data_IF_008970336917
#
_entry.id   IF_008970336917
#
_cell.length_a   1.000
_cell.length_b   1.000
_cell.length_c   1.000
_cell.angle_alpha   90.00
_cell.angle_beta   90.00
_cell.angle_gamma   90.00
#
_symmetry.space_group_name_H-M   'P 1'
#
loop_
_entity.id
_entity.type
_entity.pdbx_description
1 polymer ?
#
# COMPACT_ATOMS: atom_id res chain seq x y z
N UNK A 1 12.21 4.39 43.04
CA UNK A 1 12.52 4.29 41.53
C UNK A 1 11.34 3.73 41.06
N UNK A 2 10.39 2.62 41.32
CA UNK A 2 9.60 2.62 40.36
C UNK A 2 7.96 3.79 40.30
N UNK A 3 7.69 4.23 41.49
CA UNK A 3 7.01 5.30 41.63
C UNK A 3 6.75 6.56 40.73
N UNK A 4 8.55 6.79 40.46
CA UNK A 4 9.20 7.72 39.99
C UNK A 4 8.81 7.58 38.36
N UNK A 5 9.35 6.65 38.05
CA UNK A 5 8.70 5.93 36.46
C UNK A 5 7.37 6.41 36.35
N UNK A 6 6.68 5.61 37.00
CA UNK A 6 4.67 5.84 36.58
C UNK A 6 4.51 7.09 36.53
N UNK A 7 4.98 8.36 37.64
CA UNK A 7 4.64 9.74 37.70
C UNK A 7 5.28 10.11 36.25
N UNK A 8 6.19 9.90 36.03
CA UNK A 8 6.78 10.22 34.38
C UNK A 8 5.67 9.75 33.10
N UNK A 9 5.42 7.68 33.45
CA UNK A 9 4.78 7.65 32.10
C UNK A 9 3.52 8.26 32.42
N UNK A 10 2.99 8.83 33.45
CA UNK A 10 1.25 9.39 33.47
C UNK A 10 1.70 10.64 32.38
N UNK A 11 2.69 11.32 33.08
CA UNK A 11 2.45 12.76 32.13
C UNK A 11 3.06 12.47 31.28
N UNK A 12 3.75 11.02 30.06
CA UNK A 12 4.17 11.45 29.04
C UNK A 12 3.76 10.31 28.37
N UNK A 13 2.31 9.97 28.00
CA UNK A 13 1.68 8.55 27.26
C UNK A 13 1.95 7.72 25.91
N UNK A 14 2.64 8.81 25.42
CA UNK A 14 3.53 8.39 24.15
C UNK A 14 4.79 7.72 24.43
N UNK A 15 5.54 8.05 25.35
CA UNK A 15 6.34 7.19 25.90
C UNK A 15 6.28 5.62 26.44
N UNK A 16 5.30 5.44 26.52
CA UNK A 16 4.82 3.97 26.92
C UNK A 16 4.75 3.45 25.18
N UNK A 17 4.02 4.01 24.81
CA UNK A 17 3.72 3.39 23.46
C UNK A 17 5.03 3.37 22.19
N UNK A 18 5.76 4.31 22.26
CA UNK A 18 7.09 4.20 21.71
C UNK A 18 8.04 3.48 21.38
N UNK A 19 8.84 3.10 22.67
CA UNK A 19 9.22 1.94 22.76
C UNK A 19 8.48 0.32 22.00
N UNK A 20 7.68 0.15 22.29
CA UNK A 20 7.22 -1.04 21.51
C UNK A 20 6.82 -0.92 20.18
N UNK A 21 6.39 0.32 19.71
CA UNK A 21 6.94 0.70 18.41
C UNK A 21 8.07 0.80 17.30
N UNK A 22 8.61 1.10 18.15
CA UNK A 22 10.23 1.52 17.83
C UNK A 22 11.05 -0.01 17.41
N UNK A 23 10.43 -0.86 18.46
CA UNK A 23 11.48 -2.35 18.71
C UNK A 23 10.13 -2.80 17.24
N UNK A 24 9.21 -2.57 17.24
CA UNK A 24 7.97 -2.92 16.31
C UNK A 24 8.59 -3.16 14.60
N UNK A 25 9.13 -1.93 14.79
CA UNK A 25 9.31 -1.01 13.35
C UNK A 25 10.93 -1.10 12.73
N UNK A 26 11.28 -1.61 13.61
CA UNK A 26 13.02 -2.17 13.59
C UNK A 26 13.49 -3.83 13.78
N UNK A 27 12.50 -4.08 14.02
CA UNK A 27 12.48 -5.76 13.92
C UNK A 27 12.66 -6.52 12.53
N UNK A 28 13.17 -7.65 12.70
CA UNK A 28 13.13 -8.68 11.81
C UNK A 28 11.61 -8.74 10.78
N UNK A 29 10.60 -8.47 11.88
CA UNK A 29 9.47 -9.33 11.45
C UNK A 29 8.34 -7.50 11.38
N UNK A 30 9.11 -6.79 11.17
CA UNK A 30 8.63 -5.08 10.68
C UNK A 30 7.56 -5.25 9.69
N UNK A 31 6.48 -4.63 9.96
CA UNK A 31 5.22 -4.48 9.01
C UNK A 31 5.90 -4.05 7.61
N UNK A 32 5.41 -3.87 6.56
CA UNK A 32 5.89 -3.63 5.40
C UNK A 32 5.93 -2.42 5.32
N UNK A 33 6.16 -1.03 4.26
CA UNK A 33 6.01 0.48 4.37
C UNK A 33 4.32 0.81 3.53
N UNK A 34 3.77 -0.57 2.91
CA UNK A 34 2.47 -0.46 2.09
C UNK A 34 1.72 -0.25 3.42
N UNK A 35 1.85 -1.33 4.73
CA UNK A 35 0.85 -1.51 5.62
C UNK A 35 -0.46 -0.04 5.94
N UNK A 36 -2.02 -0.40 5.93
CA UNK A 36 -2.64 0.52 5.97
C UNK A 36 -2.41 1.44 7.10
N UNK A 37 -1.82 0.56 8.16
CA UNK A 37 -1.70 1.07 9.39
C UNK A 37 -0.76 2.23 9.41
N UNK A 38 0.03 2.11 9.31
CA UNK A 38 1.08 3.14 9.05
C UNK A 38 1.03 3.78 8.16
N UNK A 39 -0.04 3.85 7.15
CA UNK A 39 0.33 5.05 5.59
C UNK A 39 -0.07 6.77 6.40
N UNK A 40 -0.61 6.55 7.87
CA UNK A 40 -0.85 8.13 7.91
C UNK A 40 0.33 8.36 8.80
N UNK A 41 1.05 8.01 9.25
CA UNK A 41 2.31 8.23 9.64
C UNK A 41 3.74 8.45 8.53
N UNK A 42 3.66 7.71 7.65
CA UNK A 42 4.48 7.35 6.62
C UNK A 42 4.18 8.86 5.85
N UNK A 43 3.17 9.13 5.60
CA UNK A 43 2.91 10.04 4.77
C UNK A 43 3.23 11.34 5.68
N UNK A 44 2.55 11.53 7.08
CA UNK A 44 3.21 12.55 7.81
C UNK A 44 4.83 13.00 8.09
N UNK A 45 5.61 11.87 8.09
CA UNK A 45 7.09 11.91 7.77
C UNK A 45 7.23 12.26 6.61
N UNK A 46 6.96 11.46 5.33
CA UNK A 46 7.22 12.51 4.28
C UNK A 46 7.24 13.84 3.71
N UNK A 47 6.03 14.24 3.82
CA UNK A 47 5.18 15.98 4.36
C UNK A 47 6.58 16.51 4.56
N UNK A 48 7.23 16.63 6.10
CA UNK A 48 7.98 17.40 6.37
C UNK A 48 9.17 17.28 5.62
N UNK A 49 9.95 15.81 5.37
CA UNK A 49 10.82 15.97 4.22
C UNK A 49 10.49 16.30 3.10
N UNK A 50 9.52 16.24 2.89
CA UNK A 50 9.18 16.92 1.12
C UNK A 50 9.27 18.87 1.51
N UNK A 51 8.99 19.72 2.94
CA UNK A 51 8.84 20.61 3.11
C UNK A 51 10.50 21.11 3.51
N UNK A 52 11.31 20.02 4.14
CA UNK A 52 12.89 20.52 4.24
C UNK A 52 13.36 20.22 3.12
N UNK A 53 13.34 19.34 2.42
CA UNK A 53 14.72 18.73 1.19
C UNK A 53 13.97 18.71 0.23
N UNK A 54 12.29 19.83 -0.31
CA UNK A 54 11.77 19.89 -1.83
C UNK A 54 12.62 20.05 -2.36
N UNK A 55 13.63 21.33 -2.48
CA UNK A 55 14.52 21.53 -4.04
C UNK A 55 15.50 20.60 -3.91
N UNK A 56 15.91 19.92 -2.95
CA UNK A 56 17.12 18.63 -3.53
C UNK A 56 16.26 17.46 -3.76
N UNK A 57 14.97 17.08 -3.59
CA UNK A 57 14.25 16.36 -4.44
C UNK A 57 13.91 17.06 -5.98
N UNK A 58 13.36 17.82 -6.29
CA UNK A 58 12.78 18.77 -7.32
C UNK A 58 14.38 18.78 -8.38
N UNK A 59 15.76 19.27 -7.94
CA UNK A 59 16.71 19.07 -8.78
C UNK A 59 16.92 17.48 -8.88
N UNK A 60 16.71 16.66 -8.00
CA UNK A 60 17.12 14.92 -8.24
C UNK A 60 16.46 14.65 -9.90
N UNK A 61 14.89 15.25 -9.59
CA UNK A 61 14.15 15.06 -10.64
C UNK A 61 14.50 15.96 -12.03
N UNK A 62 14.46 16.75 -11.87
CA UNK A 62 15.67 17.73 -13.27
C UNK A 62 16.75 17.44 -13.71
N UNK A 63 17.35 16.81 -12.62
CA UNK A 63 19.04 16.07 -13.25
C UNK A 63 18.62 14.67 -14.15
N UNK A 64 17.39 13.49 -13.62
CA UNK A 64 17.36 12.46 -13.99
C UNK A 64 16.31 12.69 -15.35
N UNK A 65 15.79 13.74 -15.60
CA UNK A 65 14.98 14.55 -16.79
C UNK A 65 16.03 14.54 -17.74
N UNK A 66 17.19 14.59 -17.85
CA UNK A 66 18.28 15.17 -18.81
C UNK A 66 18.96 13.99 -19.38
N UNK A 67 18.42 12.67 -18.73
CA UNK A 67 19.45 11.07 -18.96
C UNK A 67 18.89 10.88 -20.19
N UNK A 68 20.10 10.10 -20.92
CA UNK A 68 19.65 9.61 -22.45
C UNK A 68 18.77 8.55 -22.13
N UNK A 69 17.20 8.43 -22.41
CA UNK A 69 16.39 7.03 -22.41
C UNK A 69 16.58 6.68 -23.77
N UNK A 70 17.47 7.28 -24.72
CA UNK A 70 17.14 6.35 -26.16
C UNK A 70 17.84 5.14 -26.16
N UNK A 71 18.67 4.80 -24.95
CA UNK A 71 19.23 2.72 -25.22
C UNK A 71 17.87 1.78 -24.33
N UNK A 72 16.90 2.62 -23.90
CA UNK A 72 15.85 2.20 -23.32
C UNK A 72 14.98 1.17 -24.41
N UNK A 73 13.95 0.28 -24.77
CA UNK A 73 12.76 -0.38 -25.29
C UNK A 73 11.84 0.56 -24.97
N UNK A 74 11.02 1.17 -26.16
CA UNK A 74 10.13 2.24 -25.92
C UNK A 74 9.79 2.10 -24.59
N UNK A 75 8.73 0.95 -24.88
CA UNK A 75 7.55 1.06 -23.58
C UNK A 75 8.18 1.44 -22.42
N UNK A 76 9.39 0.87 -21.80
CA UNK A 76 10.36 1.19 -20.59
C UNK A 76 10.72 2.84 -20.80
N UNK A 77 10.93 3.54 -21.78
CA UNK A 77 11.68 4.70 -21.85
C UNK A 77 10.22 5.76 -21.78
N UNK A 78 8.71 5.45 -22.00
CA UNK A 78 7.89 5.80 -21.68
C UNK A 78 7.48 5.75 -20.11
N UNK A 79 7.57 5.45 -19.47
CA UNK A 79 7.11 4.28 -18.33
C UNK A 79 8.18 5.57 -17.05
N UNK A 80 9.83 5.04 -17.92
CA UNK A 80 10.33 5.76 -16.71
C UNK A 80 10.31 7.85 -17.36
N UNK A 81 10.12 7.82 -18.74
CA UNK A 81 9.91 9.51 -18.82
C UNK A 81 8.92 10.02 -17.94
N UNK A 82 7.70 9.36 -17.76
CA UNK A 82 6.29 9.52 -17.36
C UNK A 82 6.38 9.37 -15.89
N UNK A 83 7.11 8.84 -15.32
CA UNK A 83 7.66 8.54 -13.86
C UNK A 83 8.20 10.02 -12.96
N UNK A 84 8.82 10.62 -13.97
CA UNK A 84 9.46 12.12 -13.69
C UNK A 84 8.26 12.99 -13.29
N UNK A 85 7.35 13.07 -14.33
CA UNK A 85 6.26 13.99 -14.38
C UNK A 85 5.40 13.42 -13.37
N UNK A 86 5.49 12.10 -13.15
CA UNK A 86 4.76 11.83 -11.61
C UNK A 86 5.34 12.78 -10.12
N UNK A 87 6.61 12.16 -9.97
CA UNK A 87 7.15 12.57 -8.87
C UNK A 87 7.13 14.10 -9.39
N UNK A 88 7.26 14.79 -9.86
CA UNK A 88 6.97 16.42 -9.80
C UNK A 88 6.07 16.38 -9.31
N UNK A 89 4.81 15.85 -10.02
CA UNK A 89 3.45 16.46 -9.39
C UNK A 89 3.06 15.75 -7.98
N UNK A 90 3.56 15.21 -6.89
CA UNK A 90 3.54 15.29 -5.69
C UNK A 90 3.55 16.61 -4.68
N UNK A 91 4.02 17.43 -5.22
CA UNK A 91 4.21 18.55 -4.32
C UNK A 91 2.82 18.86 -4.90
N UNK A 92 2.48 19.41 -5.78
CA UNK A 92 0.84 20.01 -6.25
C UNK A 92 -0.34 18.57 -5.04
N UNK A 93 0.13 17.58 -4.96
CA UNK A 93 -0.99 16.70 -4.37
C UNK A 93 -0.85 17.08 -3.15
N UNK A 94 0.38 17.51 -2.58
CA UNK A 94 1.03 17.35 -1.21
C UNK A 94 -0.02 18.71 -0.67
N UNK A 95 -0.21 19.48 -1.81
CA UNK A 95 -0.39 21.26 -1.52
C UNK A 95 -2.09 20.82 -1.41
N UNK A 96 -2.74 20.07 -2.39
CA UNK A 96 -4.11 19.42 -2.07
C UNK A 96 -4.46 19.12 -1.15
N UNK A 97 -3.80 18.02 -0.74
CA UNK A 97 -4.00 17.44 0.84
C UNK A 97 -3.74 18.46 1.93
N UNK A 98 -3.11 19.54 2.16
CA UNK A 98 -3.29 20.94 3.18
C UNK A 98 -3.69 21.45 2.73
N UNK A 99 -4.90 21.55 1.87
CA UNK A 99 -5.99 22.23 1.85
C UNK A 99 -6.99 21.61 2.25
N UNK A 100 -7.52 20.64 1.91
CA UNK A 100 -8.05 19.57 2.27
C UNK A 100 -8.18 19.55 3.86
N UNK A 101 -7.16 19.20 4.71
CA UNK A 101 -6.81 19.12 5.83
C UNK A 101 -7.65 20.89 6.18
N UNK A 102 -6.68 21.80 5.56
CA UNK A 102 -7.48 22.32 6.32
C UNK A 102 -8.82 23.36 6.61
N UNK A 103 -9.30 22.87 5.48
CA UNK A 103 -10.86 22.66 5.58
C UNK A 103 -11.78 22.14 6.55
N UNK A 104 -11.44 20.83 6.73
CA UNK A 104 -11.41 19.83 7.89
C UNK A 104 -11.29 21.08 9.25
N UNK A 105 -9.95 20.92 9.59
CA UNK A 105 -9.80 21.86 10.63
C UNK A 105 -10.44 23.27 10.67
N UNK A 106 -11.23 23.38 9.36
CA UNK A 106 -11.91 25.14 9.90
C UNK A 106 -13.08 24.36 10.58
N UNK A 107 -13.30 23.78 9.66
CA UNK A 107 -15.01 22.78 9.75
C UNK A 107 -15.27 22.34 11.78
N UNK A 108 -14.16 22.22 11.97
CA UNK A 108 -14.19 21.14 13.07
C UNK A 108 -14.98 21.71 14.67
N UNK A 109 -14.69 23.53 15.17
CA UNK A 109 -15.26 24.18 15.93
C UNK A 109 -16.72 23.94 16.07
N UNK A 110 -17.49 24.19 15.23
CA UNK A 110 -18.66 23.98 14.59
C UNK A 110 -19.39 22.92 14.73
N UNK A 111 -18.77 21.68 14.10
CA UNK A 111 -19.26 20.61 14.30
C UNK A 111 -18.99 19.82 15.21
N UNK A 112 -18.05 19.33 16.07
CA UNK A 112 -17.82 19.06 17.09
C UNK A 112 -18.60 19.05 18.16
N UNK A 113 -18.92 19.94 18.80
CA UNK A 113 -20.48 20.01 19.55
C UNK A 113 -21.92 19.85 19.45
N UNK A 114 -22.11 19.88 18.06
CA UNK A 114 -22.93 19.09 17.61
C UNK A 114 -23.02 17.61 17.50
N UNK A 115 -21.66 17.34 16.43
CA UNK A 115 -21.50 15.73 16.60
C UNK A 115 -21.41 15.01 17.90
N UNK A 116 -20.54 15.07 19.03
CA UNK A 116 -20.98 14.74 20.33
C UNK A 116 -22.28 14.81 20.82
N UNK A 117 -22.98 16.02 21.02
CA UNK A 117 -24.57 16.09 21.44
C UNK A 117 -25.30 14.84 20.82
N UNK A 118 -25.04 14.99 19.63
CA UNK A 118 -25.99 14.22 18.66
C UNK A 118 -25.35 12.78 18.66
N UNK A 119 -24.28 12.44 19.09
CA UNK A 119 -23.53 10.89 19.51
C UNK A 119 -24.41 10.30 21.05
N UNK A 120 -24.15 10.97 21.36
CA UNK A 120 -24.53 10.73 23.17
C UNK A 120 -26.09 10.34 23.05
N UNK A 121 -26.81 11.13 22.37
CA UNK A 121 -28.46 10.66 22.32
C UNK A 121 -28.48 9.56 21.49
N UNK A 122 -27.59 9.46 19.94
CA UNK A 122 -27.79 8.20 19.42
C UNK A 122 -27.66 6.74 20.47
N UNK A 123 -26.35 6.92 21.52
CA UNK A 123 -26.12 6.02 22.27
C UNK A 123 -26.91 5.82 23.20
N UNK A 124 -27.87 6.62 23.61
CA UNK A 124 -28.91 6.64 24.84
C UNK A 124 -30.25 5.29 24.03
N UNK A 125 -30.57 5.93 22.90
CA UNK A 125 -31.30 5.50 21.94
C UNK A 125 -31.37 4.07 21.72
N UNK A 126 -29.64 3.68 21.38
CA UNK A 126 -29.20 2.13 20.85
C UNK A 126 -29.59 1.21 22.50
N UNK A 127 -28.88 2.47 23.43
CA UNK A 127 -29.27 1.44 24.65
C UNK A 127 -30.71 0.73 25.03
N UNK A 128 -31.46 2.18 24.61
CA UNK A 128 -32.96 1.16 25.09
C UNK A 128 -33.77 0.46 24.23
N UNK A 129 -32.91 0.49 22.42
CA UNK A 129 -33.50 -0.49 21.37
C UNK A 129 -32.98 -1.76 21.70
N UNK A 130 -31.68 -1.83 22.67
CA UNK A 130 -31.20 -2.82 23.35
C UNK A 130 -32.25 -3.69 24.75
N UNK A 131 -32.54 -3.07 25.13
CA UNK A 131 -33.46 -3.25 26.15
C UNK A 131 -35.02 -3.38 26.06
N UNK A 132 -35.27 -2.85 25.12
CA UNK A 132 -36.55 -2.93 24.37
C UNK A 132 -36.83 -4.31 23.83
N UNK A 133 -35.73 -4.79 22.71
CA UNK A 133 -35.25 -6.21 22.48
C UNK A 133 -35.44 -7.31 23.52
N UNK A 134 -34.60 -7.04 24.71
CA UNK A 134 -34.44 -7.65 25.50
C UNK A 134 -36.02 -8.24 26.45
N UNK A 135 -36.54 -6.56 27.03
CA UNK A 135 -37.93 -7.03 27.53
C UNK A 135 -38.91 -7.58 26.59
N UNK A 136 -38.84 -7.34 25.58
CA UNK A 136 -39.78 -7.75 24.18
C UNK A 136 -40.10 -9.40 24.20
N UNK A 137 -38.25 -10.07 24.43
CA UNK A 137 -38.19 -11.55 24.53
C UNK A 137 -38.59 -11.70 25.80
N UNK A 138 -38.43 -11.33 26.98
CA UNK A 138 -38.98 -12.25 28.52
C UNK A 138 -40.45 -12.05 27.95
N UNK A 139 -41.24 -10.98 27.63
CA UNK A 139 -42.59 -11.26 27.28
C UNK A 139 -43.21 -11.87 26.38
N UNK A 140 -42.13 -12.48 25.29
CA UNK A 140 -42.41 -13.35 24.77
C UNK A 140 -42.97 -14.77 25.37
N UNK A 141 -41.59 -14.92 26.00
CA UNK A 141 -41.77 -16.18 27.21
C UNK A 141 -42.84 -16.09 28.48
N UNK A 142 -43.26 -15.16 28.44
CA UNK A 142 -44.07 -15.55 29.67
C UNK A 142 -45.68 -16.02 28.91
N UNK A 143 -46.55 -16.99 29.80
CA UNK A 143 -47.69 -17.79 29.27
C UNK A 143 -48.32 -16.49 29.92
N UNK A 144 -49.35 -16.26 28.48
CA UNK A 144 -50.84 -15.50 28.42
C UNK A 144 -51.65 -15.35 29.17
N UNK A 145 -52.35 -16.58 29.71
CA UNK A 145 -53.44 -16.67 30.37
C UNK A 145 -52.75 -17.26 31.97
N UNK A 146 -51.85 -16.68 32.60
CA UNK A 146 -51.37 -17.51 33.73
C UNK A 146 -51.31 -16.40 34.74
N UNK A 147 -52.12 -15.94 36.23
CA UNK A 147 -52.28 -15.57 36.61
C UNK A 147 -51.17 -15.42 37.61
N UNK A 148 -50.41 -15.94 37.56
CA UNK A 148 -48.93 -15.92 38.28
C UNK A 148 -47.79 -15.08 37.48
N UNK A 149 -48.02 -14.75 36.28
CA UNK A 149 -47.57 -14.19 35.25
C UNK A 149 -47.71 -13.13 35.01
N UNK A 150 -49.37 -12.60 34.92
CA UNK A 150 -49.59 -11.74 34.75
C UNK A 150 -49.15 -10.22 34.99
N UNK A 151 -48.79 -10.26 36.20
CA UNK A 151 -47.81 -8.97 36.75
C UNK A 151 -46.72 -8.84 36.12
N UNK A 152 -46.33 -9.97 35.94
CA UNK A 152 -44.44 -9.63 35.30
C UNK A 152 -45.04 -9.02 33.61
N UNK A 153 -46.16 -9.50 33.04
CA UNK A 153 -46.58 -9.60 31.86
C UNK A 153 -47.05 -7.80 31.65
N UNK A 154 -47.90 -7.26 33.04
CA UNK A 154 -48.03 -5.79 32.66
C UNK A 154 -47.33 -4.72 33.16
N UNK A 155 -45.88 -5.35 33.63
CA UNK A 155 -44.75 -4.87 34.19
C UNK A 155 -43.94 -4.80 32.97
N UNK A 156 -44.08 -5.34 32.27
CA UNK A 156 -42.85 -5.55 30.71
C UNK A 156 -43.55 -4.63 29.97
N UNK A 157 -44.96 -4.87 29.60
CA UNK A 157 -45.65 -4.28 28.56
C UNK A 157 -46.07 -2.61 28.71
N UNK A 158 -45.91 -2.43 30.19
CA UNK A 158 -45.44 -1.04 30.62
C UNK A 158 -43.79 -0.65 30.32
N UNK A 159 -42.96 -1.16 30.47
CA UNK A 159 -41.30 -1.09 30.21
C UNK A 159 -41.42 -0.40 28.78
N UNK A 160 -42.12 -1.55 27.96
CA UNK A 160 -42.19 -1.13 26.23
C UNK A 160 -42.65 -0.01 25.74
N UNK A 161 -43.97 0.84 26.63
CA UNK A 161 -44.56 1.85 26.39
C UNK A 161 -43.70 3.47 26.92
N UNK A 162 -42.75 2.90 28.63
CA UNK A 162 -42.12 3.80 29.03
C UNK A 162 -40.86 3.95 28.23
N UNK A 163 -40.22 2.89 27.15
CA UNK A 163 -39.64 3.01 26.46
C UNK A 163 -39.43 3.61 25.18
N UNK A 164 -40.55 3.45 24.11
CA UNK A 164 -41.16 4.31 23.62
C UNK A 164 -41.30 5.72 23.81
N UNK A 165 -41.57 5.83 24.68
CA UNK A 165 -41.10 7.36 25.23
C UNK A 165 -40.54 7.92 25.45
N UNK A 166 -39.55 7.20 26.40
CA UNK A 166 -38.21 8.27 25.67
C UNK A 166 -37.22 8.05 24.58
N UNK A 167 -37.74 6.91 24.05
CA UNK A 167 -36.84 7.23 22.78
C UNK A 167 -37.35 8.63 21.71
N UNK A 168 -38.89 8.48 21.85
CA UNK A 168 -39.46 9.46 21.11
C UNK A 168 -38.58 10.80 21.65
N UNK A 169 -38.88 11.15 22.92
CA UNK A 169 -38.17 12.30 23.76
C UNK A 169 -36.52 12.28 22.88
N UNK A 170 -36.02 11.18 23.17
CA UNK A 170 -34.36 11.59 22.95
C UNK A 170 -34.30 11.72 21.28
N UNK A 171 -35.32 11.40 20.12
CA UNK A 171 -35.35 11.61 18.76
C UNK A 171 -35.65 12.70 18.68
N UNK A 172 -36.21 13.73 19.19
CA UNK A 172 -37.25 15.03 19.13
C UNK A 172 -35.59 15.82 19.73
N UNK A 173 -34.87 15.62 20.34
CA UNK A 173 -33.97 16.21 20.80
C UNK A 173 -33.02 16.60 19.96
N UNK A 174 -32.76 15.48 18.39
CA UNK A 174 -31.68 15.26 17.45
C UNK A 174 -31.85 17.11 17.09
N UNK A 175 -30.81 17.76 16.68
CA UNK A 175 -31.11 19.12 16.23
C UNK A 175 -31.57 19.14 14.66
N UNK A 176 -32.26 19.73 13.82
CA UNK A 176 -32.98 19.59 12.94
C UNK A 176 -31.64 19.69 11.44
N UNK A 177 -31.04 20.79 11.97
CA UNK A 177 -29.78 20.83 10.69
C UNK A 177 -29.06 19.74 11.15
N UNK A 178 -28.92 18.49 11.71
CA UNK A 178 -27.76 17.53 12.38
C UNK A 178 -27.44 17.00 11.00
N UNK A 179 -28.64 16.50 9.70
CA UNK A 179 -28.56 16.00 8.73
C UNK A 179 -27.70 16.28 7.52
N UNK A 180 -27.54 17.54 7.25
CA UNK A 180 -27.10 18.10 6.52
C UNK A 180 -25.48 18.73 6.93
N UNK A 181 -25.71 18.96 8.25
CA UNK A 181 -24.01 19.57 8.97
C UNK A 181 -23.06 18.14 8.87
N UNK A 182 -23.75 17.10 8.87
CA UNK A 182 -22.93 15.69 9.15
C UNK A 182 -22.94 15.25 7.87
N UNK A 183 -23.54 15.69 6.75
CA UNK A 183 -23.12 15.38 4.92
C UNK A 183 -22.37 16.71 4.56
N UNK A 184 -22.25 17.16 5.53
CA UNK A 184 -21.29 18.89 4.84
C UNK A 184 -19.89 18.39 5.33
N UNK A 185 -19.65 17.73 6.59
CA UNK A 185 -18.42 17.38 7.21
C UNK A 185 -17.93 16.09 6.41
N UNK A 186 -18.76 14.93 6.29
CA UNK A 186 -18.53 13.71 5.42
C UNK A 186 -18.33 14.16 4.23
N UNK A 187 -18.72 15.17 3.33
CA UNK A 187 -17.95 15.12 2.42
C UNK A 187 -16.42 16.02 2.65
N UNK A 188 -15.85 16.81 3.17
CA UNK A 188 -14.98 17.14 3.76
C UNK A 188 -14.00 16.04 3.91
N UNK A 189 -14.31 14.90 4.57
CA UNK A 189 -13.53 13.83 5.04
C UNK A 189 -13.27 12.95 3.97
N UNK A 190 -14.23 12.91 2.81
CA UNK A 190 -14.66 11.73 1.40
C UNK A 190 -12.61 12.66 0.72
N UNK A 191 -12.83 14.01 0.86
CA UNK A 191 -12.60 15.08 -0.45
C UNK A 191 -10.66 15.11 0.48
N UNK A 192 -10.91 14.92 1.50
CA UNK A 192 -9.09 14.91 2.33
C UNK A 192 -9.01 13.07 1.67
N UNK A 193 -9.78 12.35 2.39
CA UNK A 193 -9.63 10.93 1.72
C UNK A 193 -8.75 10.30 0.09
N UNK A 194 -9.82 11.50 -0.80
CA UNK A 194 -9.65 11.17 -2.32
C UNK A 194 -8.15 11.91 -2.36
N UNK A 195 -7.88 13.07 -1.69
CA UNK A 195 -6.62 13.79 -2.04
C UNK A 195 -5.35 13.10 -1.50
N UNK A 196 -5.70 12.05 -0.10
CA UNK A 196 -4.49 11.28 0.26
C UNK A 196 -4.54 9.99 -0.72
N UNK A 197 -5.09 9.66 -1.69
CA UNK A 197 -5.34 8.28 -2.60
C UNK A 197 -4.73 8.48 -3.53
N UNK A 198 -4.78 9.85 -4.03
CA UNK A 198 -4.19 10.60 -5.15
C UNK A 198 -2.67 10.71 -5.41
N UNK A 199 -2.35 11.12 -4.06
CA UNK A 199 -0.97 11.22 -3.64
C UNK A 199 0.08 9.84 -3.71
N UNK A 200 -1.10 8.91 -2.99
CA UNK A 200 -0.41 7.83 -2.57
C UNK A 200 -0.18 6.90 -4.16
N UNK A 201 -0.88 7.03 -4.31
CA UNK A 201 -1.14 6.49 -6.34
C UNK A 201 0.21 7.06 -7.03
N UNK A 202 0.04 7.97 -7.13
CA UNK A 202 1.35 9.18 -7.70
C UNK A 202 2.51 8.81 -7.22
N UNK A 203 2.61 9.01 -6.06
CA UNK A 203 4.42 8.33 -5.44
C UNK A 203 4.24 7.18 -5.84
N UNK A 204 3.31 6.17 -5.65
CA UNK A 204 4.04 4.52 -6.48
C UNK A 204 3.71 4.71 -8.12
N UNK A 205 2.94 5.43 -8.67
CA UNK A 205 3.12 5.22 -9.64
C UNK A 205 4.75 6.34 -10.30
N UNK A 206 5.28 7.13 -9.90
CA UNK A 206 6.59 8.21 -9.59
C UNK A 206 7.44 6.84 -9.91
N UNK A 207 7.63 6.11 -8.40
CA UNK A 207 8.85 4.75 -8.06
C UNK A 207 8.78 3.84 -9.13
N UNK A 208 7.80 2.64 -9.32
CA UNK A 208 7.90 1.78 -9.79
C UNK A 208 8.70 1.59 -11.05
N UNK A 209 8.66 2.54 -11.95
CA UNK A 209 9.17 1.98 -13.23
C UNK A 209 10.78 2.41 -13.32
N UNK A 210 10.95 2.99 -11.61
CA UNK A 210 12.56 3.47 -12.00
C UNK A 210 13.34 2.58 -11.27
N UNK A 211 12.69 2.30 -9.98
CA UNK A 211 12.86 0.54 -9.31
C UNK A 211 13.01 -0.30 -10.50
N UNK A 212 11.97 -0.98 -11.46
CA UNK A 212 12.15 -1.95 -12.36
C UNK A 212 13.18 -1.50 -13.26
N UNK A 213 12.97 -0.33 -13.60
CA UNK A 213 14.57 0.44 -14.67
C UNK A 213 16.01 -0.31 -13.66
N UNK A 214 16.26 0.08 -12.97
CA UNK A 214 17.21 0.08 -11.88
C UNK A 214 18.11 -1.56 -11.75
N UNK A 215 16.61 -2.76 -10.99
CA UNK A 215 17.06 -3.59 -11.01
C UNK A 215 16.69 -4.67 -12.70
N UNK A 216 16.61 -4.29 -13.68
CA UNK A 216 16.58 -5.03 -14.82
C UNK A 216 18.15 -4.56 -15.16
N UNK A 217 18.60 -3.54 -15.87
CA UNK A 217 19.98 -2.73 -15.94
C UNK A 217 21.08 -3.51 -14.95
N UNK A 218 20.62 -3.71 -13.88
CA UNK A 218 21.79 -4.37 -12.88
C UNK A 218 21.97 -5.73 -12.64
N UNK A 219 20.53 -6.28 -13.16
CA UNK A 219 20.74 -7.92 -13.68
C UNK A 219 21.24 -8.32 -15.02
N UNK A 220 22.24 -7.27 -15.93
CA UNK A 220 22.65 -7.36 -17.31
C UNK A 220 23.74 -8.44 -17.24
N UNK A 221 24.62 -8.09 -16.32
CA UNK A 221 26.17 -9.37 -15.88
C UNK A 221 25.39 -10.60 -15.66
N UNK A 222 24.41 -10.83 -14.97
CA UNK A 222 23.67 -12.28 -14.19
C UNK A 222 22.99 -12.75 -15.93
N UNK A 223 22.39 -11.76 -16.48
CA UNK A 223 22.21 -12.49 -18.05
C UNK A 223 23.24 -12.83 -18.80
N UNK A 224 24.09 -12.08 -19.34
CA UNK A 224 25.48 -12.45 -19.85
C UNK A 224 25.62 -13.47 -19.47
N UNK A 225 26.24 -13.98 -18.13
CA UNK A 225 26.51 -15.37 -18.03
C UNK A 225 25.88 -16.68 -18.18
N UNK A 226 24.68 -16.09 -18.70
CA UNK A 226 24.21 -17.44 -19.28
C UNK A 226 24.38 -17.55 -21.00
N UNK A 227 24.67 -16.92 -21.34
CA UNK A 227 25.65 -16.97 -22.98
C UNK A 227 26.10 -18.35 -23.48
N UNK A 228 26.52 -18.85 -22.53
CA UNK A 228 27.29 -20.02 -23.14
C UNK A 228 26.21 -21.32 -22.43
N UNK A 229 25.40 -21.32 -21.72
CA UNK A 229 24.56 -22.36 -20.96
C UNK A 229 23.42 -22.07 -22.38
N UNK A 230 23.15 -21.28 -22.82
CA UNK A 230 22.28 -20.63 -23.92
C UNK A 230 22.81 -21.50 -25.41
N UNK A 231 23.62 -21.09 -25.75
CA UNK A 231 23.95 -21.73 -26.60
C UNK A 231 24.35 -23.00 -26.83
N UNK A 232 25.06 -23.91 -25.40
CA UNK A 232 25.20 -25.18 -25.20
C UNK A 232 23.60 -25.77 -25.60
N UNK A 233 22.33 -25.39 -25.65
CA UNK A 233 21.06 -26.02 -25.43
C UNK A 233 21.25 -27.35 -26.78
N UNK A 234 21.58 -26.40 -28.12
CA UNK A 234 22.11 -26.70 -29.45
C UNK A 234 22.49 -28.47 -28.86
N UNK A 235 23.78 -28.10 -28.48
CA UNK A 235 24.52 -29.84 -28.42
C UNK A 235 23.18 -30.51 -27.94
N UNK A 236 23.09 -29.99 -26.85
CA UNK A 236 22.20 -31.22 -25.60
C UNK A 236 21.05 -31.52 -26.58
N UNK A 237 20.46 -30.44 -27.69
CA UNK A 237 19.44 -31.20 -28.52
C UNK A 237 19.24 -32.18 -29.61
N UNK A 238 20.59 -32.27 -30.00
CA UNK A 238 21.40 -32.58 -31.08
C UNK A 238 21.95 -34.71 -30.49
N UNK A 239 22.50 -34.31 -29.56
CA UNK A 239 23.44 -35.41 -28.94
C UNK A 239 22.29 -36.22 -28.09
N UNK A 240 21.21 -35.53 -27.00
CA UNK A 240 20.59 -36.47 -26.07
C UNK A 240 19.34 -36.81 -26.57
N UNK A 241 19.19 -38.08 -25.43
CA UNK A 241 17.64 -38.11 -25.56
C UNK A 241 16.61 -36.86 -25.15
N UNK A 242 14.84 -36.82 -25.88
CA UNK A 242 14.83 -35.92 -25.68
C UNK A 242 14.10 -35.07 -24.44
N UNK A 243 14.01 -36.35 -24.24
CA UNK A 243 13.58 -36.13 -22.48
C UNK A 243 14.61 -35.38 -21.04
N UNK A 244 16.44 -36.32 -21.36
CA UNK A 244 16.93 -35.29 -20.58
C UNK A 244 17.82 -34.05 -21.26
N UNK A 245 17.18 -33.64 -22.90
CA UNK A 245 17.50 -32.26 -23.08
C UNK A 245 16.50 -31.31 -22.50
N UNK A 246 14.99 -32.30 -22.47
CA UNK A 246 13.86 -31.34 -21.78
C UNK A 246 13.97 -31.19 -20.41
N UNK A 247 15.12 -31.88 -19.33
CA UNK A 247 15.52 -31.85 -18.10
C UNK A 247 16.54 -30.47 -18.21
N UNK A 248 17.56 -30.61 -18.99
CA UNK A 248 18.71 -29.61 -18.86
C UNK A 248 17.90 -27.98 -19.41
N UNK A 249 16.96 -28.14 -20.18
CA UNK A 249 16.32 -26.94 -20.56
C UNK A 249 15.43 -26.36 -19.17
N UNK A 250 14.97 -27.35 -18.55
CA UNK A 250 13.90 -26.77 -17.53
C UNK A 250 15.18 -26.30 -16.39
N UNK A 251 15.99 -26.60 -16.10
CA UNK A 251 17.15 -26.01 -15.17
C UNK A 251 17.50 -24.32 -15.13
N UNK A 252 17.76 -24.42 -17.13
CA UNK A 252 18.11 -23.24 -17.59
C UNK A 252 17.25 -21.92 -17.64
N UNK A 253 15.44 -22.78 -17.69
CA UNK A 253 14.71 -21.83 -17.22
C UNK A 253 14.70 -21.35 -15.64
N UNK A 254 14.78 -22.30 -14.83
CA UNK A 254 14.78 -21.64 -13.48
C UNK A 254 16.11 -20.12 -13.73
N UNK A 255 16.92 -20.60 -13.92
CA UNK A 255 18.11 -19.41 -13.78
C UNK A 255 17.57 -18.62 -15.11
N UNK A 256 17.47 -18.40 -15.91
CA UNK A 256 16.76 -17.32 -16.54
C UNK A 256 15.79 -16.84 -16.11
N UNK A 257 14.90 -17.45 -15.29
CA UNK A 257 13.47 -16.67 -14.24
C UNK A 257 14.16 -16.01 -13.54
N UNK A 258 15.42 -16.44 -12.82
CA UNK A 258 15.73 -15.55 -11.64
C UNK A 258 15.98 -14.02 -11.83
N UNK A 259 16.53 -14.24 -13.59
CA UNK A 259 16.97 -12.74 -14.40
C UNK A 259 16.13 -11.73 -14.26
N UNK A 260 16.39 -10.44 -13.34
CA UNK A 260 15.26 -9.78 -13.69
C UNK A 260 14.94 -8.96 -15.31
N UNK A 261 13.35 -8.84 -15.56
CA UNK A 261 13.25 -8.65 -16.80
C UNK A 261 13.38 -9.77 -17.96
N UNK A 262 14.12 -10.80 -17.89
CA UNK A 262 14.28 -11.96 -18.65
C UNK A 262 12.95 -12.62 -19.08
N UNK A 263 11.85 -12.49 -18.66
CA UNK A 263 10.58 -13.19 -19.36
C UNK A 263 10.45 -13.57 -20.58
N UNK A 264 10.68 -12.48 -21.53
CA UNK A 264 11.22 -12.82 -23.11
C UNK A 264 11.84 -14.05 -23.63
N UNK A 265 13.42 -13.93 -22.38
CA UNK A 265 14.17 -15.20 -22.72
C UNK A 265 13.38 -16.51 -22.32
N UNK A 266 13.04 -16.65 -20.87
CA UNK A 266 12.40 -17.54 -20.55
C UNK A 266 11.31 -18.41 -21.24
N UNK A 267 10.41 -17.30 -21.65
CA UNK A 267 9.14 -17.70 -22.64
C UNK A 267 9.40 -18.63 -24.16
N UNK A 268 10.31 -17.64 -24.13
CA UNK A 268 11.30 -18.41 -25.78
C UNK A 268 11.50 -19.33 -25.64
N UNK A 269 12.63 -19.78 -24.35
CA UNK A 269 13.08 -21.29 -24.06
C UNK A 269 12.10 -22.24 -23.46
N UNK A 270 10.93 -21.82 -22.82
CA UNK A 270 9.92 -22.54 -22.84
C UNK A 270 9.14 -23.23 -23.89
N UNK A 271 8.91 -22.86 -25.06
CA UNK A 271 8.70 -23.27 -26.46
C UNK A 271 9.81 -24.42 -26.72
N UNK A 272 11.35 -24.09 -26.50
CA UNK A 272 11.75 -25.52 -26.87
C UNK A 272 11.77 -26.98 -26.40
N UNK A 273 11.61 -26.31 -25.08
CA UNK A 273 11.62 -27.62 -24.15
C UNK A 273 9.83 -28.07 -23.91
N UNK A 274 8.95 -27.35 -24.96
CA UNK A 274 7.28 -27.79 -25.21
C UNK A 274 7.52 -28.73 -26.32
N UNK A 275 8.61 -28.60 -27.57
CA UNK A 275 8.72 -28.95 -28.41
C UNK A 275 9.61 -30.32 -28.21
N UNK A 276 10.53 -30.65 -27.34
CA UNK A 276 10.86 -31.65 -26.64
C UNK A 276 9.74 -32.94 -25.87
N UNK A 277 8.67 -32.22 -25.23
CA UNK A 277 7.90 -32.76 -24.79
C UNK A 277 6.34 -32.99 -24.94
N UNK A 278 6.31 -33.85 -25.30
CA UNK A 278 4.82 -34.30 -26.01
C UNK A 278 4.86 -35.81 -26.39
N UNK A 279 3.32 -36.20 -27.27
CA UNK A 279 3.15 -37.82 -27.53
C UNK A 279 4.18 -37.58 -28.71
N UNK A 280 4.19 -36.81 -29.38
CA UNK A 280 5.37 -36.67 -30.78
C UNK A 280 6.01 -35.20 -30.33
N UNK A 281 7.45 -35.97 -29.78
CA UNK A 281 8.29 -34.83 -29.89
C UNK A 281 8.82 -34.42 -31.08
N UNK A 282 9.30 -33.25 -31.18
CA UNK A 282 9.55 -32.79 -32.58
C UNK A 282 10.91 -31.81 -32.65
N UNK A 283 12.12 -32.48 -32.73
CA UNK A 283 13.93 -31.78 -32.58
C UNK A 283 13.98 -30.88 -33.71
N UNK A 284 13.08 -30.50 -34.74
CA UNK A 284 13.65 -29.46 -35.87
C UNK A 284 13.00 -28.27 -34.98
N UNK A 285 12.00 -28.39 -34.67
CA UNK A 285 10.79 -27.37 -34.24
C UNK A 285 11.48 -26.55 -32.85
N UNK A 286 11.97 -27.55 -31.86
CA UNK A 286 12.84 -27.24 -30.41
C UNK A 286 14.16 -26.46 -31.26
N UNK A 287 15.25 -26.65 -32.30
CA UNK A 287 15.82 -25.80 -33.02
C UNK A 287 15.62 -24.79 -33.31
N UNK A 288 14.16 -24.41 -34.10
CA UNK A 288 13.97 -23.61 -35.05
C UNK A 288 13.07 -22.49 -33.41
N UNK A 289 12.90 -22.96 -32.44
CA UNK A 289 12.66 -22.31 -31.28
C UNK A 289 13.40 -21.72 -30.30
N UNK A 290 14.89 -22.53 -30.92
CA UNK A 290 16.16 -22.17 -30.05
C UNK A 290 16.28 -20.37 -30.64
N UNK A 291 16.88 -21.32 -31.76
CA UNK A 291 17.52 -19.57 -32.92
C UNK A 291 16.50 -18.61 -32.40
N UNK A 292 15.21 -18.50 -32.59
CA UNK A 292 14.47 -17.53 -32.19
C UNK A 292 14.88 -17.04 -31.13
N UNK A 293 14.71 -18.08 -29.91
CA UNK A 293 15.77 -17.59 -27.97
C UNK A 293 16.81 -16.65 -28.42
N UNK A 294 17.78 -17.50 -29.12
CA UNK A 294 18.84 -16.36 -29.15
C UNK A 294 18.78 -15.44 -29.81
N UNK A 295 18.10 -15.15 -31.02
CA UNK A 295 17.53 -13.91 -31.59
C UNK A 295 17.16 -13.17 -30.06
N UNK A 296 16.18 -13.37 -29.46
CA UNK A 296 16.05 -12.53 -28.42
C UNK A 296 16.48 -12.29 -27.56
N UNK A 297 17.73 -12.87 -26.96
CA UNK A 297 18.80 -13.25 -26.24
C UNK A 297 19.61 -12.16 -26.34
N UNK A 298 20.19 -12.16 -28.25
CA UNK A 298 20.87 -10.84 -28.26
C UNK A 298 20.59 -9.53 -27.78
N UNK A 299 19.19 -9.64 -28.88
CA UNK A 299 18.26 -8.21 -28.61
C UNK A 299 18.35 -7.62 -27.17
N UNK A 300 17.98 -8.44 -26.43
CA UNK A 300 17.90 -8.10 -24.82
C UNK A 300 19.49 -7.69 -24.62
N UNK A 301 20.46 -8.51 -24.38
CA UNK A 301 21.56 -8.07 -24.33
C UNK A 301 21.89 -6.74 -24.59
N UNK A 302 21.97 -6.31 -25.94
CA UNK A 302 22.62 -5.51 -26.85
C UNK A 302 22.24 -4.14 -26.41
N UNK A 303 21.12 -4.04 -26.06
CA UNK A 303 20.02 -3.02 -25.51
C UNK A 303 20.73 -2.59 -23.99
N UNK A 304 20.93 -2.90 -23.25
CA UNK A 304 20.97 -3.91 -21.50
C UNK A 304 22.01 -3.13 -21.52
N UNK A 305 23.31 -4.16 -22.26
CA UNK A 305 24.50 -3.23 -21.91
C UNK A 305 25.12 -2.37 -22.57
N UNK A 306 24.19 -1.25 -23.08
CA UNK A 306 24.25 0.01 -23.65
C UNK A 306 23.96 0.90 -22.45
N UNK A 307 22.88 0.78 -22.09
CA UNK A 307 21.88 1.51 -20.81
C UNK A 307 22.50 0.86 -19.60
N UNK A 308 22.79 -0.05 -19.40
CA UNK A 308 23.70 -0.11 -18.02
C UNK A 308 25.30 0.79 -17.71
N UNK A 309 25.51 0.46 -19.33
CA UNK A 309 26.97 1.43 -19.24
C UNK A 309 26.56 3.36 -18.77
N UNK A 310 25.53 3.96 -19.67
CA UNK A 310 25.37 5.12 -20.16
C UNK A 310 24.56 5.64 -18.85
N UNK A 311 23.10 4.87 -18.39
CA UNK A 311 21.89 5.28 -17.93
C UNK A 311 21.89 4.74 -16.47
N UNK A 312 22.74 3.54 -16.35
CA UNK A 312 22.37 2.99 -14.80
C UNK A 312 22.91 3.81 -13.44
N UNK A 313 24.55 4.52 -13.51
CA UNK A 313 24.19 4.95 -12.47
C UNK A 313 23.40 6.49 -12.63
N UNK A 314 22.93 7.16 -13.42
CA UNK A 314 22.43 8.15 -13.64
C UNK A 314 20.92 8.07 -12.37
N UNK A 315 20.13 6.49 -13.30
CA UNK A 315 19.20 5.70 -12.06
C UNK A 315 19.45 5.74 -10.72
N UNK A 316 20.33 4.84 -10.71
CA UNK A 316 20.51 4.85 -9.28
C UNK A 316 20.96 5.93 -8.39
N UNK A 317 21.57 7.09 -9.06
CA UNK A 317 21.54 8.29 -8.23
C UNK A 317 20.05 8.70 -8.24
N UNK A 318 19.60 9.05 -8.88
CA UNK A 318 18.13 9.08 -8.77
C UNK A 318 17.26 8.41 -8.13
N UNK A 319 17.10 7.15 -7.77
CA UNK A 319 16.53 6.33 -7.47
C UNK A 319 16.85 6.71 -5.33
N UNK A 320 18.27 6.55 -5.18
CA UNK A 320 18.88 6.71 -4.52
C UNK A 320 18.10 8.13 -3.52
N UNK A 321 18.04 9.33 -4.29
CA UNK A 321 17.59 10.23 -3.91
C UNK A 321 16.21 10.35 -3.88
N UNK A 322 15.14 9.71 -4.10
CA UNK A 322 13.50 9.49 -3.58
C UNK A 322 13.52 8.28 -2.97
N UNK A 323 13.91 7.28 -2.92
CA UNK A 323 13.94 6.06 -2.15
C UNK A 323 13.30 6.17 -0.63
N UNK A 324 13.79 7.04 0.10
CA UNK A 324 13.22 7.16 1.23
C UNK A 324 11.86 8.18 1.68
N UNK A 325 11.82 8.75 0.24
CA UNK A 325 10.35 9.89 0.32
C UNK A 325 9.35 8.98 -0.59
N UNK A 326 9.46 9.39 -1.95
CA UNK A 326 8.50 8.86 -2.86
C UNK A 326 8.37 7.64 -2.88
N UNK A 327 9.38 6.93 -2.87
CA UNK A 327 9.96 5.27 -2.86
C UNK A 327 9.42 4.65 -1.99
N UNK A 328 9.38 5.33 -0.53
CA UNK A 328 9.16 4.38 0.67
C UNK A 328 8.07 3.69 0.79
N UNK A 329 6.87 3.74 0.26
CA UNK A 329 5.72 2.91 0.41
C UNK A 329 6.56 1.37 -0.36
N UNK A 330 6.73 1.59 -1.53
CA UNK A 330 8.18 0.45 -2.45
C UNK A 330 9.10 -0.30 -1.78
N UNK A 331 9.56 0.29 -0.38
CA UNK A 331 10.91 -0.27 0.02
C UNK A 331 10.40 -1.25 0.64
N UNK A 332 11.39 -2.71 0.60
CA UNK A 332 11.11 -4.13 1.36
C UNK A 332 11.11 -4.13 2.98
N UNK A 333 11.48 -2.93 3.23
CA UNK A 333 11.83 -2.56 4.75
C UNK A 333 11.97 -1.14 5.00
N UNK A 334 10.59 -0.39 5.96
CA UNK A 334 11.11 1.09 6.34
C UNK A 334 12.55 1.04 7.04
N UNK A 335 13.49 1.99 6.15
CA UNK A 335 14.56 2.43 6.59
C UNK A 335 14.89 2.62 8.04
N UNK A 336 15.55 2.11 8.71
CA UNK A 336 15.86 2.74 10.36
C UNK A 336 15.43 3.94 10.91
N UNK A 337 16.53 5.07 10.01
CA UNK A 337 16.56 6.22 10.27
C UNK A 337 14.78 6.80 10.37
N UNK A 338 14.29 6.28 9.24
CA UNK A 338 12.47 6.58 9.46
C UNK A 338 11.72 5.93 10.15
N UNK A 339 12.42 4.68 10.88
CA UNK A 339 11.70 3.74 11.32
C UNK A 339 11.42 4.76 12.96
N UNK A 340 12.05 5.22 13.16
CA UNK A 340 11.97 6.32 14.79
C UNK A 340 11.29 7.25 13.91
N UNK A 341 11.11 8.19 13.57
CA UNK A 341 10.07 9.23 13.34
C UNK A 341 8.60 8.56 13.00
N UNK A 342 8.56 7.10 12.16
CA UNK A 342 7.61 6.89 12.31
C UNK A 342 6.57 6.30 13.14
N UNK A 343 7.88 5.89 14.38
CA UNK A 343 7.49 4.96 15.97
C UNK A 343 7.29 6.44 16.54
N UNK A 344 7.59 7.35 16.84
CA UNK A 344 7.28 8.78 17.26
C UNK A 344 5.95 9.62 17.06
N UNK A 345 5.41 9.18 15.66
CA UNK A 345 4.16 9.77 14.88
C UNK A 345 3.13 8.80 15.37
N UNK A 346 3.47 7.06 15.94
CA UNK A 346 2.31 5.99 15.98
C UNK A 346 2.51 6.01 17.40
N UNK A 347 3.09 6.17 18.21
CA UNK A 347 2.82 6.53 19.63
C UNK A 347 1.92 7.60 20.07
N UNK A 348 1.51 8.64 19.17
CA UNK A 348 0.81 9.75 19.53
C UNK A 348 -0.67 9.17 19.48
N UNK A 349 -1.54 9.20 20.11
CA UNK A 349 -2.85 9.07 19.95
C UNK A 349 -3.72 10.42 19.09
N UNK A 350 -4.23 9.59 17.56
CA UNK A 350 -4.99 10.14 16.75
C UNK A 350 -7.01 10.53 17.17
N UNK A 351 -7.19 11.66 17.41
CA UNK A 351 -8.50 11.80 17.31
C UNK A 351 -9.22 11.32 15.47
N UNK A 352 -9.56 10.65 16.12
CA UNK A 352 -10.90 9.94 14.57
C UNK A 352 -12.66 10.23 15.06
N UNK A 353 -12.53 10.26 16.35
CA UNK A 353 -13.91 10.43 16.69
C UNK A 353 -15.11 11.21 16.14
N UNK A 354 -14.34 12.60 14.75
CA UNK A 354 -15.42 13.05 14.10
C UNK A 354 -15.55 12.45 12.71
N UNK A 355 -14.49 11.37 12.51
CA UNK A 355 -15.01 10.21 11.38
C UNK A 355 -16.19 9.22 11.12
N UNK A 356 -16.56 9.00 12.93
CA UNK A 356 -17.05 7.95 12.81
C UNK A 356 -19.29 8.65 13.39
#
# INVERSE_FOLDING_TARGET
MQLLALVIVAYNPPLVNYLPQRLSLTSDTAPPPVNPKLQYCIEQVNFEHYRREGDRIRAAISQARKLDLSPLPARMRKQVAASFDKAEATFALLADIDKAVARIKAAEPAYRPLHTKVRELQRDIRKLEQEKKEVSQQLRLLAKDDPKTARKRAAHEARLKQIEAEQKALTAQIPANWEEEHKKFAKLLAEEKKARLAYRRNVDAAYEPIGKAVAILAATDALKALEADLRGVRDVIEAGPNEAAAAHIAGLLSKVGSVEGARPIRSALAKVRRALRGRSPDREKALKALEKTLKIYAKEVAWREKAAATLLPGLKAYDMAIRDTIGLRQQPRIPEHLAVEIAECTSHHRDISLHF
#
